data_IF_071468231165
#
_entry.id   IF_071468231165
#
_cell.length_a   1.000
_cell.length_b   1.000
_cell.length_c   1.000
_cell.angle_alpha   90.00
_cell.angle_beta   90.00
_cell.angle_gamma   90.00
#
_symmetry.space_group_name_H-M   'P 1'
#
loop_
_entity.id
_entity.type
_entity.pdbx_description
1 polymer ?
#
# COMPACT_ATOMS: atom_id res chain seq x y z
N UNK A 1 -20.21 12.41 39.21
CA UNK A 1 -19.84 13.75 38.33
C UNK A 1 -19.21 13.07 37.55
N UNK A 2 -20.46 12.08 35.73
CA UNK A 2 -19.74 12.20 34.93
C UNK A 2 -18.85 12.82 33.95
N UNK A 3 -17.63 12.37 34.03
CA UNK A 3 -16.67 13.02 33.26
C UNK A 3 -16.65 12.45 31.64
N UNK A 4 -17.30 13.27 30.42
CA UNK A 4 -17.54 12.82 28.99
C UNK A 4 -16.15 12.17 29.04
N UNK A 5 -16.05 10.50 27.78
CA UNK A 5 -15.11 10.09 27.42
C UNK A 5 -15.31 10.95 26.02
N UNK A 6 -13.74 11.61 25.92
CA UNK A 6 -14.22 12.38 24.54
C UNK A 6 -13.94 11.48 23.47
N UNK A 7 -14.81 11.46 22.60
CA UNK A 7 -14.59 10.24 21.30
C UNK A 7 -13.62 11.83 20.47
N UNK A 8 -12.18 11.31 20.81
CA UNK A 8 -10.89 12.37 19.81
C UNK A 8 -11.63 11.81 18.12
N UNK A 9 -12.40 12.81 17.76
CA UNK A 9 -12.52 12.39 16.37
C UNK A 9 -10.66 12.10 15.44
N UNK A 10 -11.13 11.14 14.76
CA UNK A 10 -9.75 10.49 14.27
C UNK A 10 -9.21 11.84 13.24
N UNK A 11 -8.09 12.59 13.10
CA UNK A 11 -7.52 13.58 11.90
C UNK A 11 -8.09 12.79 11.05
N UNK A 12 -8.59 14.55 9.91
CA UNK A 12 -8.82 13.95 9.18
C UNK A 12 -8.10 12.99 7.79
N UNK A 13 -8.64 11.98 8.24
CA UNK A 13 -8.77 10.30 7.20
C UNK A 13 -8.70 11.24 5.30
N UNK A 14 -6.85 11.27 5.05
CA UNK A 14 -7.25 11.39 3.35
C UNK A 14 -7.40 10.52 2.60
N UNK A 15 -7.81 11.22 1.31
CA UNK A 15 -9.03 10.93 0.75
C UNK A 15 -8.30 9.77 -0.12
N UNK A 16 -9.52 8.56 -0.25
CA UNK A 16 -9.27 7.38 -1.16
C UNK A 16 -9.25 7.81 -2.38
N UNK A 17 -7.87 7.03 -3.34
CA UNK A 17 -7.82 6.73 -4.78
C UNK A 17 -8.60 5.58 -5.23
N UNK A 18 -9.94 6.41 -5.60
CA UNK A 18 -11.13 5.14 -6.01
C UNK A 18 -10.71 4.71 -7.49
N UNK A 19 -9.60 5.05 -8.14
CA UNK A 19 -8.78 4.75 -9.11
C UNK A 19 -7.95 3.65 -9.08
N UNK A 20 -7.60 3.68 -7.79
CA UNK A 20 -6.45 2.13 -7.47
C UNK A 20 -7.71 1.27 -6.90
N UNK A 21 -8.42 1.09 -6.33
CA UNK A 21 -9.58 0.54 -5.75
C UNK A 21 -10.09 -0.35 -7.62
N UNK A 22 -9.71 0.42 -8.29
CA UNK A 22 -10.27 0.04 -10.07
C UNK A 22 -9.39 -0.76 -10.65
N UNK A 23 -8.29 -0.95 -10.09
CA UNK A 23 -6.85 -1.03 -10.51
C UNK A 23 -6.62 -0.23 -11.55
N UNK A 24 -6.69 0.87 -11.59
CA UNK A 24 -6.87 2.27 -13.24
C UNK A 24 -5.97 2.93 -12.55
N UNK A 25 -5.24 2.95 -11.23
CA UNK A 25 -4.42 4.06 -10.93
C UNK A 25 -2.89 3.50 -10.81
N UNK A 26 -2.07 3.47 -11.52
CA UNK A 26 -0.45 3.36 -11.96
C UNK A 26 0.34 4.38 -11.48
N UNK A 27 -0.13 6.27 -10.95
CA UNK A 27 0.71 6.85 -10.00
C UNK A 27 1.19 6.79 -8.69
N UNK A 28 2.60 6.60 -8.53
CA UNK A 28 3.10 6.79 -7.30
C UNK A 28 2.90 7.87 -6.47
N UNK A 29 2.71 9.13 -7.09
CA UNK A 29 2.56 10.12 -6.43
C UNK A 29 0.98 10.60 -6.27
N UNK A 30 0.51 9.71 -6.17
CA UNK A 30 -1.23 9.85 -6.33
C UNK A 30 -0.97 10.73 -4.88
N UNK A 31 -2.48 12.19 -5.17
CA UNK A 31 -2.29 12.73 -3.89
C UNK A 31 -3.76 11.75 -2.97
N UNK A 32 -4.03 11.05 -3.30
CA UNK A 32 -5.12 9.75 -2.82
C UNK A 32 -4.49 8.80 -2.22
N UNK A 33 -5.05 8.46 -0.78
CA UNK A 33 -4.35 7.34 -0.52
C UNK A 33 -5.16 6.11 -1.06
N UNK A 34 -3.58 4.97 -1.93
CA UNK A 34 -4.35 3.67 -2.01
C UNK A 34 -4.43 2.76 -1.02
N UNK A 35 -5.58 1.97 -1.15
CA UNK A 35 -5.52 1.32 0.03
C UNK A 35 -5.01 -0.17 -0.77
N UNK A 36 -3.83 -0.22 -0.09
CA UNK A 36 -3.17 -1.54 -0.27
C UNK A 36 -3.73 -2.55 0.73
N UNK A 37 -3.36 -4.18 0.77
CA UNK A 37 -3.50 -5.36 0.74
C UNK A 37 -2.30 -5.63 1.78
N UNK A 38 -2.21 -5.35 2.96
CA UNK A 38 -1.43 -5.45 4.20
C UNK A 38 -0.60 -7.07 4.48
N UNK A 39 -0.22 -7.34 4.78
CA UNK A 39 0.44 -8.79 5.70
C UNK A 39 0.25 -9.03 6.92
N UNK A 40 -0.75 -9.32 7.60
CA UNK A 40 -1.54 -9.59 9.03
C UNK A 40 -0.25 -10.25 9.72
N UNK A 41 0.37 -11.15 9.08
CA UNK A 41 1.19 -12.30 9.25
C UNK A 41 2.42 -11.01 9.71
N UNK A 42 2.97 -10.10 8.55
CA UNK A 42 4.21 -9.54 9.38
C UNK A 42 4.00 -8.84 10.32
N UNK A 43 2.33 -7.95 10.52
CA UNK A 43 2.35 -7.24 11.52
C UNK A 43 2.08 -7.99 12.84
N UNK A 44 2.03 -8.77 12.88
CA UNK A 44 2.05 -9.68 13.95
C UNK A 44 3.71 -10.69 14.05
N UNK A 45 4.64 -10.12 13.18
CA UNK A 45 6.36 -10.77 13.40
C UNK A 45 6.02 -11.93 13.15
N UNK A 46 5.65 -12.56 12.29
CA UNK A 46 5.42 -14.19 12.04
C UNK A 46 5.46 -14.44 10.47
N UNK A 47 5.36 -13.30 9.95
CA UNK A 47 5.63 -13.44 7.95
C UNK A 47 7.30 -13.05 8.40
N UNK A 48 7.95 -14.36 7.55
CA UNK A 48 9.32 -14.45 6.75
C UNK A 48 9.76 -14.53 5.40
N UNK A 49 8.48 -14.14 4.46
CA UNK A 49 8.57 -14.68 2.71
C UNK A 49 8.85 -13.53 2.59
N UNK A 50 10.21 -13.50 1.58
CA UNK A 50 10.89 -12.58 0.79
C UNK A 50 9.64 -12.13 -0.26
N UNK A 51 8.88 -13.32 -0.82
CA UNK A 51 8.01 -13.12 -2.27
C UNK A 51 6.56 -13.08 -1.53
N UNK A 52 6.13 -12.03 -0.40
CA UNK A 52 4.88 -12.41 0.32
C UNK A 52 4.23 -11.16 -0.76
N UNK A 53 2.71 -11.67 -1.30
CA UNK A 53 1.49 -11.21 -2.31
C UNK A 53 1.47 -9.81 -1.50
N UNK A 54 1.10 -10.13 -0.07
CA UNK A 54 0.87 -8.59 0.71
C UNK A 54 2.27 -7.86 0.76
N UNK A 55 1.35 -6.81 1.02
CA UNK A 55 2.70 -5.79 1.64
C UNK A 55 3.10 -5.56 3.04
N UNK A 56 4.66 -5.79 3.19
CA UNK A 56 5.05 -5.39 4.99
C UNK A 56 5.11 -4.39 5.09
N UNK A 57 4.61 -4.09 6.05
CA UNK A 57 4.52 -2.72 6.90
C UNK A 57 4.01 -3.16 8.34
N UNK A 58 4.81 -2.31 9.23
CA UNK A 58 3.64 -1.80 10.32
C UNK A 58 2.63 -1.53 10.63
N UNK A 59 2.16 -1.65 11.82
CA UNK A 59 0.70 -1.00 12.02
C UNK A 59 0.55 0.16 11.69
N UNK A 60 1.99 0.75 12.49
CA UNK A 60 2.41 2.53 12.49
C UNK A 60 2.33 2.87 11.27
N UNK A 61 3.35 2.13 10.60
CA UNK A 61 3.44 3.28 9.25
C UNK A 61 1.95 2.94 8.66
N UNK A 62 1.17 1.75 8.30
CA UNK A 62 0.02 2.04 8.00
C UNK A 62 -0.71 2.92 8.29
N UNK A 63 -1.27 3.16 9.63
CA UNK A 63 -1.65 3.99 9.92
C UNK A 63 -1.36 5.41 9.71
N UNK A 64 -0.48 5.67 9.66
CA UNK A 64 0.39 6.98 9.50
C UNK A 64 0.55 7.18 8.07
N UNK A 65 0.51 6.34 7.24
CA UNK A 65 -0.15 6.80 5.68
C UNK A 65 -1.73 6.67 5.52
N UNK A 66 -2.26 5.84 6.02
CA UNK A 66 -3.91 6.29 5.97
C UNK A 66 -4.50 7.69 6.24
N UNK A 67 -3.94 7.99 7.47
CA UNK A 67 -4.04 9.54 8.08
C UNK A 67 -3.60 10.74 7.13
N UNK A 68 -1.80 10.66 6.98
CA UNK A 68 -0.97 11.60 6.68
C UNK A 68 -1.40 11.69 4.78
N UNK A 69 -1.47 10.10 4.19
CA UNK A 69 -1.69 10.20 3.05
C UNK A 69 -0.22 10.14 2.34
N UNK A 70 1.21 10.60 2.72
CA UNK A 70 2.18 10.57 2.88
C UNK A 70 2.79 8.76 3.25
N UNK A 71 3.15 8.60 1.54
CA UNK A 71 4.43 7.27 2.18
C UNK A 71 5.22 7.13 2.15
N UNK A 72 6.05 6.79 3.21
CA UNK A 72 7.52 6.43 3.84
C UNK A 72 8.19 5.89 2.79
N UNK A 73 9.44 6.49 2.21
CA UNK A 73 10.50 5.46 1.78
C UNK A 73 10.29 4.12 1.51
N UNK A 74 10.05 3.42 2.73
CA UNK A 74 10.04 1.92 3.40
C UNK A 74 8.70 1.37 2.29
N UNK A 75 7.65 2.32 2.74
CA UNK A 75 6.21 1.81 2.41
C UNK A 75 6.27 1.82 0.66
N UNK A 76 6.97 2.77 -0.14
CA UNK A 76 7.55 3.01 -1.97
C UNK A 76 8.33 1.65 -1.90
N UNK A 77 8.83 0.86 -1.51
CA UNK A 77 9.85 -0.14 -1.65
C UNK A 77 8.98 -1.67 -1.52
N UNK A 78 8.68 -1.51 -0.47
CA UNK A 78 7.58 -2.49 0.29
C UNK A 78 6.83 -2.86 -1.08
N UNK A 79 6.15 -1.29 -1.53
CA UNK A 79 4.62 -1.75 -2.89
C UNK A 79 5.25 -1.76 -3.89
N UNK A 80 7.14 -1.07 -4.41
CA UNK A 80 7.34 -1.65 -5.74
C UNK A 80 7.48 -3.39 -5.75
N UNK A 81 8.35 -4.00 -4.88
CA UNK A 81 8.57 -5.35 -4.60
C UNK A 81 7.06 -6.11 -4.74
N UNK A 82 6.15 -5.64 -3.98
CA UNK A 82 5.46 -6.40 -4.12
C UNK A 82 4.40 -6.20 -5.63
N UNK A 83 4.43 -5.08 -6.20
CA UNK A 83 3.79 -5.13 -7.23
C UNK A 83 4.80 -5.72 -8.50
N UNK A 84 6.12 -5.47 -8.54
CA UNK A 84 6.89 -6.93 -8.55
C UNK A 84 6.17 -8.04 -9.22
N UNK A 85 5.92 -8.59 -8.30
CA UNK A 85 5.48 -9.76 -7.98
C UNK A 85 3.82 -10.09 -8.86
N UNK A 86 3.38 -9.15 -9.08
CA UNK A 86 1.86 -9.08 -9.88
C UNK A 86 1.71 -8.61 -11.45
N UNK A 87 1.87 -9.80 -12.42
CA UNK A 87 0.88 -9.55 -13.10
C UNK A 87 1.66 -8.42 -14.63
N UNK A 88 3.31 -8.40 -14.73
CA UNK A 88 3.89 -7.59 -15.71
C UNK A 88 4.82 -8.55 -15.99
N UNK A 89 4.49 -9.08 -17.26
CA UNK A 89 5.75 -9.84 -18.50
C UNK A 89 6.82 -9.22 -18.17
N UNK A 90 7.81 -9.86 -17.92
CA UNK A 90 8.91 -9.77 -17.62
C UNK A 90 9.71 -9.52 -18.97
N UNK A 91 9.58 -9.47 -20.14
CA UNK A 91 9.91 -9.19 -21.20
C UNK A 91 9.56 -7.66 -21.26
N UNK A 92 8.21 -7.27 -21.37
CA UNK A 92 8.19 -5.37 -21.06
C UNK A 92 8.66 -4.81 -20.41
N UNK A 93 9.57 -5.19 -19.39
CA UNK A 93 10.47 -4.88 -18.13
C UNK A 93 11.46 -3.77 -18.89
N UNK A 94 12.10 -5.07 -19.73
CA UNK A 94 13.50 -5.54 -20.69
C UNK A 94 13.37 -4.69 -22.20
N UNK A 95 12.53 -4.19 -22.16
CA UNK A 95 12.02 -3.60 -23.69
C UNK A 95 12.15 -4.89 -24.80
N UNK A 96 11.95 -6.02 -24.47
CA UNK A 96 12.40 -7.47 -24.98
C UNK A 96 11.17 -8.02 -25.98
N UNK A 97 10.01 -7.70 -25.36
CA UNK A 97 8.45 -7.96 -25.70
C UNK A 97 8.44 -8.22 -27.43
N UNK A 98 8.22 -9.36 -27.81
CA UNK A 98 8.10 -9.24 -29.82
C UNK A 98 7.09 -10.54 -29.29
N UNK A 99 6.08 -10.78 -28.57
CA UNK A 99 4.82 -11.15 -28.74
C UNK A 99 3.93 -10.11 -29.70
N UNK A 100 3.58 -10.21 -30.68
CA UNK A 100 2.55 -10.15 -30.93
C UNK A 100 1.40 -10.42 -31.03
N UNK A 101 0.04 -10.37 -30.16
CA UNK A 101 -1.34 -11.52 -30.18
C UNK A 101 -1.64 -12.98 -31.02
#
# INVERSE_FOLDING_TARGET
MSFYRSEQALPYKAPICEAFTKESCATWDCKKVHQFRYCYQYQNTVCNKNDCPYLHCTRVEQYDYIVSGIPTQRLKEEVARTLQNTNVCGDFKTRGCIRTS
#
